data_IF_202845143012
#
_entry.id   IF_202845143012
#
_cell.length_a   1.000
_cell.length_b   1.000
_cell.length_c   1.000
_cell.angle_alpha   90.00
_cell.angle_beta   90.00
_cell.angle_gamma   90.00
#
_symmetry.space_group_name_H-M   'P 1'
#
loop_
_entity.id
_entity.type
_entity.pdbx_description
1 polymer ?
#
# COMPACT_ATOMS: atom_id res chain seq x y z
N UNK A 1 16.02 39.30 35.46
CA UNK A 1 16.25 37.76 35.61
C UNK A 1 17.98 37.68 35.05
N UNK A 2 18.74 37.06 36.06
CA UNK A 2 20.36 37.32 36.09
C UNK A 2 20.23 36.19 34.54
N UNK A 3 21.46 36.28 33.66
CA UNK A 3 21.91 35.56 32.72
C UNK A 3 22.14 33.97 33.49
N UNK A 4 23.02 34.03 34.36
CA UNK A 4 23.06 32.98 35.17
C UNK A 4 21.57 32.32 35.86
N UNK A 5 20.69 32.94 36.08
CA UNK A 5 19.40 32.09 36.29
C UNK A 5 18.90 31.91 34.83
N UNK A 6 19.15 32.09 33.93
CA UNK A 6 18.38 31.61 32.27
C UNK A 6 19.52 30.96 32.04
N UNK A 7 20.46 30.54 32.28
CA UNK A 7 21.59 29.56 31.78
C UNK A 7 21.27 27.86 32.73
N UNK A 8 20.78 28.06 33.97
CA UNK A 8 20.72 27.40 35.04
C UNK A 8 19.33 26.60 34.29
N UNK A 9 18.42 27.17 33.90
CA UNK A 9 16.79 26.96 33.25
C UNK A 9 17.28 26.19 32.41
N UNK A 10 17.78 26.75 31.35
CA UNK A 10 18.03 26.15 30.53
C UNK A 10 19.05 24.65 30.27
N UNK A 11 19.93 24.54 31.12
CA UNK A 11 20.21 23.21 31.39
C UNK A 11 19.95 22.61 32.28
N UNK A 12 18.70 22.52 32.97
CA UNK A 12 17.74 21.73 33.61
C UNK A 12 16.18 21.05 32.36
N UNK A 13 16.29 22.22 31.15
CA UNK A 13 15.40 22.01 30.48
C UNK A 13 16.01 20.90 29.12
N UNK A 14 17.38 20.92 29.04
CA UNK A 14 18.26 19.92 28.44
C UNK A 14 18.31 18.69 28.72
N UNK A 15 18.11 18.52 30.17
CA UNK A 15 18.04 17.26 30.83
C UNK A 15 16.79 16.34 31.16
N UNK A 16 16.04 17.15 30.43
CA UNK A 16 14.22 16.91 30.50
C UNK A 16 14.17 15.94 29.19
N UNK A 17 14.77 16.42 28.22
CA UNK A 17 14.91 16.16 26.95
C UNK A 17 15.85 14.84 26.67
N UNK A 18 15.80 13.90 27.37
CA UNK A 18 16.45 12.14 27.33
C UNK A 18 15.54 11.47 25.95
N UNK A 19 16.16 11.03 25.37
CA UNK A 19 15.80 10.48 24.24
C UNK A 19 15.10 9.15 24.93
N UNK A 20 13.82 9.53 25.18
CA UNK A 20 12.69 7.85 25.67
C UNK A 20 12.82 7.15 24.24
N UNK A 21 13.37 6.30 24.46
CA UNK A 21 13.40 5.45 23.41
C UNK A 21 12.33 4.37 23.90
N UNK A 22 10.94 4.35 22.71
CA UNK A 22 9.59 3.34 23.18
C UNK A 22 9.99 2.44 24.37
N UNK A 23 8.92 1.53 24.90
CA UNK A 23 9.18 0.44 26.13
C UNK A 23 9.40 -0.61 25.21
N UNK A 24 10.46 -1.08 25.66
CA UNK A 24 10.40 -3.05 24.68
C UNK A 24 9.11 -3.42 24.67
N UNK A 25 9.20 -4.41 24.03
CA UNK A 25 8.22 -5.12 23.98
C UNK A 25 8.23 -6.52 24.62
N UNK A 26 6.80 -7.03 25.31
CA UNK A 26 6.93 -7.94 26.13
C UNK A 26 6.83 -9.19 25.34
N UNK A 27 7.28 -10.25 26.39
CA UNK A 27 6.87 -11.68 25.55
C UNK A 27 5.61 -12.02 24.79
N UNK A 28 5.75 -12.42 23.65
CA UNK A 28 5.06 -13.02 22.70
C UNK A 28 4.22 -14.29 23.06
N UNK A 29 3.49 -14.65 23.74
CA UNK A 29 2.52 -15.49 24.25
C UNK A 29 1.60 -15.49 23.68
N UNK A 30 1.00 -16.91 23.45
CA UNK A 30 0.00 -17.38 22.87
C UNK A 30 -1.49 -16.24 23.12
N UNK A 31 -1.56 -15.78 24.26
CA UNK A 31 -2.94 -15.46 24.85
C UNK A 31 -2.32 -14.18 24.39
N UNK A 32 -1.84 -13.56 24.91
CA UNK A 32 -1.04 -12.04 23.74
C UNK A 32 -1.62 -11.52 22.90
N UNK A 33 -1.04 -12.94 21.54
CA UNK A 33 -1.05 -12.79 19.88
C UNK A 33 -2.41 -13.27 19.72
N UNK A 34 -3.04 -13.88 20.34
CA UNK A 34 -4.53 -13.95 20.10
C UNK A 34 -5.54 -12.26 20.30
N UNK A 35 -4.78 -11.56 21.91
CA UNK A 35 -5.30 -10.22 22.08
C UNK A 35 -4.94 -9.40 21.07
N UNK A 36 -4.08 -9.58 20.66
CA UNK A 36 -3.46 -8.44 19.21
C UNK A 36 -4.35 -8.77 17.94
N UNK A 37 -4.33 -10.40 17.71
CA UNK A 37 -5.36 -10.65 16.39
C UNK A 37 -6.61 -9.69 16.52
N UNK A 38 -7.12 -9.95 17.82
CA UNK A 38 -8.88 -9.28 18.41
C UNK A 38 -8.69 -7.95 17.69
N UNK A 39 -7.67 -7.38 18.51
CA UNK A 39 -7.78 -6.31 18.31
C UNK A 39 -7.12 -5.16 16.53
N UNK A 40 -6.28 -6.32 16.06
CA UNK A 40 -6.20 -5.71 14.32
C UNK A 40 -7.26 -5.80 13.66
N UNK A 41 -8.24 -7.08 14.16
CA UNK A 41 -9.74 -6.91 13.20
C UNK A 41 -10.48 -6.16 13.32
N UNK A 42 -10.46 -5.25 14.37
CA UNK A 42 -11.24 -3.96 14.73
C UNK A 42 -10.12 -2.39 14.43
N UNK A 43 -9.18 -2.66 13.69
CA UNK A 43 -8.10 -1.71 13.34
C UNK A 43 -9.01 -1.19 12.22
N UNK A 44 -8.68 0.57 11.87
CA UNK A 44 -8.90 1.35 10.98
C UNK A 44 -9.01 1.07 9.48
N UNK A 45 -8.23 -0.36 8.96
CA UNK A 45 -7.74 -0.47 7.75
C UNK A 45 -8.89 -1.28 7.64
N UNK A 46 -8.94 -2.39 8.75
CA UNK A 46 -9.96 -3.52 8.57
C UNK A 46 -11.28 -3.32 8.84
N UNK A 47 -11.74 -2.01 9.78
CA UNK A 47 -13.17 -2.06 9.70
C UNK A 47 -13.87 -1.12 7.95
N UNK A 48 -12.24 -0.42 7.47
CA UNK A 48 -12.76 0.47 6.53
C UNK A 48 -12.79 -1.07 5.10
N UNK A 49 -12.30 -2.35 5.37
CA UNK A 49 -12.59 -3.30 4.04
C UNK A 49 -13.72 -3.73 4.45
N UNK A 50 -14.22 -3.89 5.73
CA UNK A 50 -15.99 -4.40 6.02
C UNK A 50 -16.85 -4.05 5.68
N UNK A 51 -16.31 -2.33 5.44
CA UNK A 51 -17.37 -1.35 4.76
C UNK A 51 -17.41 -1.22 3.31
N UNK A 52 -16.50 -1.85 2.69
CA UNK A 52 -16.39 -1.52 1.11
C UNK A 52 -16.76 -2.81 0.71
N UNK A 53 -16.17 -4.22 1.48
CA UNK A 53 -16.78 -5.32 0.96
C UNK A 53 -19.00 -5.26 0.84
N UNK A 54 -19.39 -4.42 2.40
CA UNK A 54 -20.13 -4.45 2.19
C UNK A 54 -21.39 -3.30 1.55
N UNK A 55 -20.99 -2.01 0.95
CA UNK A 55 -20.98 -1.49 -0.09
C UNK A 55 -20.87 -2.15 -1.56
N UNK A 56 -20.23 -2.83 -1.67
CA UNK A 56 -20.06 -3.74 -3.14
C UNK A 56 -21.23 -4.58 -3.06
N UNK A 57 -21.31 -4.98 -1.84
CA UNK A 57 -22.64 -6.54 -1.52
C UNK A 57 -23.53 -5.97 -1.96
N UNK A 58 -24.15 -4.41 -1.84
CA UNK A 58 -25.40 -3.20 -1.65
C UNK A 58 -26.06 -3.19 -2.97
N UNK A 59 -24.81 -3.13 -4.01
CA UNK A 59 -25.08 -2.36 -5.33
C UNK A 59 -25.96 -3.53 -6.13
N UNK A 60 -26.56 -3.63 -6.60
CA UNK A 60 -27.54 -4.42 -7.38
C UNK A 60 -27.10 -4.58 -8.83
N UNK A 61 -26.32 -4.74 -9.55
CA UNK A 61 -25.58 -4.77 -10.49
C UNK A 61 -24.34 -5.61 -11.15
N UNK A 62 -24.13 -6.26 -12.34
CA UNK A 62 -22.93 -6.96 -12.35
C UNK A 62 -21.65 -6.94 -11.84
N UNK A 63 -20.97 -8.44 -11.65
CA UNK A 63 -19.77 -7.77 -10.74
C UNK A 63 -18.91 -6.86 -11.28
N UNK A 64 -18.32 -5.95 -10.75
CA UNK A 64 -17.27 -4.99 -11.55
C UNK A 64 -16.11 -6.03 -12.55
N UNK A 65 -16.60 -6.04 -13.51
CA UNK A 65 -15.81 -7.20 -14.31
C UNK A 65 -14.17 -6.67 -14.20
N UNK A 66 -13.27 -7.08 -14.23
CA UNK A 66 -12.09 -7.09 -13.86
C UNK A 66 -11.89 -7.04 -15.34
N UNK A 67 -10.73 -6.19 -16.51
CA UNK A 67 -10.29 -6.70 -17.71
C UNK A 67 -9.63 -7.84 -17.48
N UNK A 68 -9.37 -8.79 -18.04
CA UNK A 68 -8.23 -10.02 -18.19
C UNK A 68 -7.09 -9.39 -18.97
N UNK A 69 -6.06 -10.15 -18.55
CA UNK A 69 -4.77 -9.61 -19.56
C UNK A 69 -5.09 -9.94 -21.50
N UNK A 70 -5.92 -11.26 -21.24
CA UNK A 70 -6.11 -11.91 -22.68
C UNK A 70 -6.90 -10.74 -23.43
N UNK A 71 -8.20 -10.00 -22.68
CA UNK A 71 -9.19 -8.85 -23.54
C UNK A 71 -7.79 -7.64 -23.20
N UNK A 72 -7.34 -7.52 -23.03
CA UNK A 72 -6.55 -6.47 -22.94
C UNK A 72 -5.25 -7.01 -24.24
N UNK A 73 -5.05 -7.60 -24.04
CA UNK A 73 -4.14 -8.57 -25.16
C UNK A 73 -4.63 -8.37 -26.74
N UNK A 74 -5.85 -9.02 -26.55
CA UNK A 74 -6.79 -9.05 -28.19
C UNK A 74 -7.09 -7.74 -28.72
N UNK A 75 -7.63 -6.66 -27.69
CA UNK A 75 -7.95 -5.15 -28.11
C UNK A 75 -6.73 -4.60 -28.62
N UNK A 76 -5.60 -4.76 -28.09
CA UNK A 76 -4.48 -3.93 -28.59
C UNK A 76 -4.02 -4.64 -29.87
N UNK A 77 -3.66 -5.93 -29.88
CA UNK A 77 -3.59 -6.78 -31.07
C UNK A 77 -4.31 -6.17 -32.47
N UNK A 78 -5.91 -5.74 -32.30
CA UNK A 78 -6.54 -5.39 -33.05
C UNK A 78 -6.22 -3.84 -33.66
N UNK A 79 -5.89 -3.24 -33.02
CA UNK A 79 -5.47 -1.54 -32.50
C UNK A 79 -4.21 -1.83 -33.45
N UNK A 80 -3.50 -2.30 -32.81
CA UNK A 80 -1.76 -1.91 -33.85
C UNK A 80 -1.91 -2.59 -34.73
N UNK A 81 -2.93 -4.05 -35.37
CA UNK A 81 -2.81 -4.39 -36.93
C UNK A 81 -1.44 -4.65 -37.59
N UNK A 82 -0.91 -5.26 -36.71
CA UNK A 82 1.06 -5.63 -37.47
C UNK A 82 0.70 -7.15 -36.97
N UNK A 83 1.72 -7.76 -37.43
CA UNK A 83 2.33 -9.26 -38.02
C UNK A 83 3.40 -8.62 -36.91
N UNK A 84 3.09 -9.68 -35.58
CA UNK A 84 4.67 -9.68 -34.89
C UNK A 84 4.41 -11.33 -34.46
N UNK A 85 5.62 -11.71 -33.82
CA UNK A 85 5.80 -13.05 -33.48
C UNK A 85 5.24 -13.80 -32.48
N UNK A 86 4.97 -14.71 -32.31
CA UNK A 86 4.27 -15.11 -31.13
C UNK A 86 4.87 -14.90 -29.70
N UNK A 87 5.97 -14.97 -29.80
CA UNK A 87 6.97 -14.90 -28.55
C UNK A 87 6.49 -13.42 -28.13
N UNK A 88 6.76 -12.60 -28.68
CA UNK A 88 6.52 -10.87 -28.53
C UNK A 88 4.78 -10.82 -27.99
N UNK A 89 3.86 -11.22 -28.32
CA UNK A 89 2.17 -11.69 -27.36
C UNK A 89 2.56 -12.42 -26.38
N UNK A 90 3.47 -13.47 -26.34
CA UNK A 90 3.22 -14.01 -24.82
C UNK A 90 3.81 -13.24 -23.87
N UNK A 91 5.16 -12.35 -24.16
CA UNK A 91 5.93 -11.81 -22.95
C UNK A 91 4.98 -10.59 -23.16
N UNK A 92 3.94 -9.85 -24.02
CA UNK A 92 3.23 -8.47 -23.91
C UNK A 92 1.93 -9.21 -22.46
N UNK A 93 1.51 -10.41 -22.76
CA UNK A 93 0.55 -10.89 -22.23
C UNK A 93 1.05 -11.06 -20.79
N UNK A 94 2.47 -11.44 -20.45
CA UNK A 94 2.96 -11.87 -19.28
C UNK A 94 3.14 -10.01 -18.36
N UNK A 95 3.37 -9.33 -19.39
CA UNK A 95 3.57 -7.72 -18.59
C UNK A 95 2.19 -7.42 -18.29
N UNK A 96 1.42 -7.44 -19.31
CA UNK A 96 -0.50 -6.84 -18.75
C UNK A 96 -1.18 -7.53 -17.17
N UNK A 97 -0.92 -8.98 -17.31
CA UNK A 97 -1.04 -9.71 -16.03
C UNK A 97 -0.24 -9.31 -15.00
N UNK A 98 0.80 -8.84 -15.23
CA UNK A 98 1.81 -8.33 -13.48
C UNK A 98 1.36 -6.39 -13.53
N UNK A 99 0.79 -6.01 -14.81
CA UNK A 99 0.00 -4.87 -14.09
C UNK A 99 -1.41 -4.62 -13.89
N UNK A 100 -1.98 -5.71 -14.31
CA UNK A 100 -3.79 -5.97 -13.63
C UNK A 100 -3.48 -6.17 -12.54
N UNK A 101 -2.44 -7.35 -11.74
CA UNK A 101 -2.43 -7.53 -10.31
C UNK A 101 -1.65 -6.45 -9.81
N UNK A 102 -1.14 -5.27 -10.34
CA UNK A 102 -0.65 -4.38 -9.61
C UNK A 102 -0.79 -4.19 -8.29
N UNK A 103 -2.27 -3.43 -8.07
CA UNK A 103 -2.75 -2.98 -7.26
C UNK A 103 -2.99 -4.03 -6.26
N UNK A 104 -3.55 -5.26 -6.42
CA UNK A 104 -3.46 -6.45 -5.25
C UNK A 104 -2.58 -6.59 -4.56
N UNK A 105 -1.11 -6.58 -5.57
CA UNK A 105 0.19 -6.93 -5.00
C UNK A 105 0.45 -5.66 -3.97
N UNK A 106 -0.10 -4.60 -4.06
CA UNK A 106 0.33 -3.66 -3.68
C UNK A 106 -0.57 -3.38 -2.25
N UNK A 107 -1.60 -4.07 -2.53
CA UNK A 107 -3.08 -4.10 -1.25
C UNK A 107 -2.10 -5.18 -0.03
N UNK A 108 -1.64 -6.57 -0.85
CA UNK A 108 -1.22 -7.52 0.20
C UNK A 108 0.26 -7.05 0.66
N UNK A 109 1.13 -7.12 0.47
CA UNK A 109 2.25 -6.29 0.65
C UNK A 109 1.54 -4.56 1.92
N UNK A 110 1.04 -4.23 1.82
CA UNK A 110 0.62 -2.74 2.29
C UNK A 110 0.06 -3.54 3.88
N UNK A 111 -0.58 -4.52 3.53
CA UNK A 111 -1.69 -4.79 4.78
C UNK A 111 -0.69 -5.65 5.67
N UNK A 112 0.48 -6.66 5.09
CA UNK A 112 1.44 -7.15 5.77
C UNK A 112 2.33 -6.48 6.55
N UNK A 113 2.73 -5.30 6.25
CA UNK A 113 3.76 -4.10 6.42
C UNK A 113 2.43 -3.67 7.42
N UNK A 114 1.45 -3.26 7.19
CA UNK A 114 0.74 -2.60 8.28
C UNK A 114 0.07 -3.45 9.52
N UNK A 115 -0.21 -5.08 9.28
CA UNK A 115 -0.07 -5.87 10.58
C UNK A 115 1.23 -5.83 11.42
N UNK A 116 2.66 -6.09 10.57
CA UNK A 116 3.90 -5.89 11.38
C UNK A 116 4.07 -4.80 11.98
N UNK A 117 3.79 -3.54 11.40
CA UNK A 117 3.83 -2.36 12.24
C UNK A 117 2.87 -1.98 13.72
N UNK A 118 1.52 -2.52 13.15
CA UNK A 118 0.50 -2.81 14.17
C UNK A 118 0.48 -3.47 15.44
N UNK A 119 1.23 -4.83 15.25
CA UNK A 119 1.38 -5.52 16.38
C UNK A 119 3.17 -5.09 17.01
N UNK A 120 4.25 -4.58 16.36
CA UNK A 120 5.08 -3.77 17.41
C UNK A 120 4.68 -2.91 18.09
N UNK A 121 4.05 -1.92 17.86
CA UNK A 121 3.07 -1.36 18.98
C UNK A 121 2.41 -1.81 19.71
N UNK A 122 1.48 -2.82 19.69
CA UNK A 122 0.82 -3.43 20.75
C UNK A 122 1.31 -4.59 20.96
N UNK A 123 3.00 -4.79 20.92
CA UNK A 123 4.15 -6.02 21.75
C UNK A 123 4.46 -5.08 22.82
N UNK A 124 4.23 -3.46 22.98
CA UNK A 124 4.87 -2.94 24.16
C UNK A 124 3.51 -2.62 25.06
N UNK A 125 2.58 -3.09 25.08
CA UNK A 125 1.36 -2.81 25.69
C UNK A 125 1.34 -3.91 27.06
N UNK A 126 1.14 -3.57 28.41
CA UNK A 126 0.70 -4.86 29.58
C UNK A 126 0.02 -5.28 28.74
N UNK A 127 -0.18 -7.21 29.23
CA UNK A 127 -1.64 -7.45 28.85
C UNK A 127 -2.93 -7.35 29.38
N UNK A 128 -3.52 -6.46 30.41
CA UNK A 128 -4.42 -6.18 30.88
C UNK A 128 -5.16 -5.30 30.02
N UNK A 129 -4.18 -4.13 29.65
CA UNK A 129 -4.56 -3.42 28.63
C UNK A 129 -5.40 -3.96 27.26
N UNK A 130 -4.73 -4.54 26.72
CA UNK A 130 -4.44 -5.81 25.46
C UNK A 130 -5.98 -6.29 26.02
N UNK A 131 -6.15 -7.14 26.80
CA UNK A 131 -7.65 -7.59 27.19
C UNK A 131 -8.40 -6.62 27.26
N UNK A 132 -8.22 -5.25 27.90
CA UNK A 132 -9.53 -4.24 28.01
C UNK A 132 -10.13 -3.80 26.57
N UNK A 133 -8.34 -3.81 25.74
CA UNK A 133 -8.38 -3.18 24.35
C UNK A 133 -9.71 -4.41 23.28
N UNK A 134 -9.20 -5.39 23.56
CA UNK A 134 -9.35 -6.63 22.58
C UNK A 134 -10.91 -6.79 22.98
N UNK A 135 -11.55 -6.93 24.06
CA UNK A 135 -12.55 -7.21 24.54
C UNK A 135 -13.64 -6.18 24.61
N UNK A 136 -13.21 -4.74 24.50
CA UNK A 136 -14.19 -3.58 23.93
C UNK A 136 -14.81 -3.94 22.83
N UNK A 137 -16.35 -3.76 22.80
CA UNK A 137 -16.88 -3.52 21.55
C UNK A 137 -16.74 -2.32 20.58
N UNK A 138 -16.07 -1.05 21.36
CA UNK A 138 -15.22 0.18 20.43
C UNK A 138 -14.17 0.35 21.96
N UNK A 139 -12.50 -0.32 20.25
CA UNK A 139 -11.25 0.05 21.61
C UNK A 139 -11.39 1.47 21.59
N UNK A 140 -11.29 2.44 20.45
CA UNK A 140 -11.32 3.92 20.12
C UNK A 140 -11.99 4.64 21.69
N UNK A 141 -13.37 4.20 22.30
CA UNK A 141 -13.47 4.79 23.38
C UNK A 141 -13.11 5.02 24.38
N UNK A 142 -12.21 3.92 24.82
CA UNK A 142 -11.28 3.61 25.83
C UNK A 142 -10.04 4.57 25.98
N UNK A 143 -9.92 4.61 27.24
CA UNK A 143 -8.92 6.06 27.74
C UNK A 143 -7.48 5.41 27.60
N UNK A 144 -7.43 4.02 27.28
CA UNK A 144 -6.47 3.06 27.36
C UNK A 144 -6.06 2.97 25.75
N UNK A 145 -6.65 3.44 25.08
CA UNK A 145 -6.90 2.93 23.30
C UNK A 145 -5.44 4.10 22.94
N UNK A 146 -5.52 5.35 22.96
CA UNK A 146 -4.49 6.71 22.85
C UNK A 146 -3.35 5.80 24.10
N UNK A 147 -2.84 5.26 24.13
CA UNK A 147 -1.92 4.54 25.20
C UNK A 147 -0.84 3.82 24.62
N UNK A 148 -1.82 2.71 23.78
CA UNK A 148 -1.49 2.03 23.60
C UNK A 148 -1.34 1.48 21.54
N UNK A 149 -2.16 2.42 21.38
CA UNK A 149 -2.14 2.94 19.64
C UNK A 149 -2.20 4.73 19.51
N UNK A 150 -0.71 5.53 19.64
CA UNK A 150 -1.03 6.91 19.87
C UNK A 150 -1.22 7.41 18.40
N UNK A 151 -0.88 6.69 17.55
CA UNK A 151 -0.76 6.75 16.45
C UNK A 151 -1.15 6.20 15.19
N UNK A 152 -2.46 5.74 15.41
CA UNK A 152 -3.21 4.43 14.50
C UNK A 152 -3.69 4.89 13.20
N UNK A 153 -3.98 6.58 13.11
CA UNK A 153 -4.29 7.17 12.05
C UNK A 153 -3.07 7.02 11.22
N UNK A 154 -1.85 7.50 11.79
CA UNK A 154 -0.60 7.18 10.96
C UNK A 154 -0.42 6.04 10.56
N UNK A 155 -0.48 4.72 11.00
CA UNK A 155 -0.53 3.12 10.69
C UNK A 155 -1.38 3.29 9.60
N UNK A 156 -2.83 3.65 9.49
CA UNK A 156 -3.46 3.56 8.28
C UNK A 156 -3.08 4.70 7.27
N UNK A 157 -2.35 6.08 6.92
CA UNK A 157 -1.76 6.70 6.36
C UNK A 157 -0.55 5.68 5.79
N UNK A 158 0.65 4.95 6.65
CA UNK A 158 1.43 4.01 6.57
C UNK A 158 1.00 3.01 5.29
N UNK A 159 -0.14 2.74 5.48
CA UNK A 159 -0.76 1.31 4.59
C UNK A 159 -1.11 1.64 3.30
N UNK A 160 -1.80 3.18 3.21
CA UNK A 160 -2.24 3.54 1.92
C UNK A 160 -1.01 3.92 0.80
N UNK A 161 -0.07 4.61 1.82
CA UNK A 161 1.30 4.73 1.02
C UNK A 161 2.28 3.77 0.69
N UNK A 162 2.52 2.80 1.40
CA UNK A 162 2.90 1.48 0.89
C UNK A 162 1.99 0.84 -0.50
N UNK A 163 0.48 0.62 -0.21
CA UNK A 163 -0.13 0.14 -0.81
C UNK A 163 -0.18 0.84 -2.51
N UNK A 164 0.06 2.55 -2.66
CA UNK A 164 0.52 3.20 -3.63
C UNK A 164 1.98 3.13 -4.24
N UNK A 165 3.57 3.13 -3.15
CA UNK A 165 4.13 2.67 -4.02
C UNK A 165 4.86 1.64 -4.66
N UNK A 166 4.04 0.66 -3.84
CA UNK A 166 3.94 -0.93 -4.57
C UNK A 166 3.50 -0.54 -6.07
N UNK A 167 2.36 -0.24 -5.93
CA UNK A 167 1.37 -0.61 -7.56
C UNK A 167 2.20 0.55 -8.12
N UNK A 168 2.59 1.76 -7.43
CA UNK A 168 3.65 2.64 -8.55
C UNK A 168 4.93 1.65 -9.03
N UNK A 169 5.29 1.11 -8.07
CA UNK A 169 6.54 0.56 -8.53
C UNK A 169 6.39 -0.94 -9.72
N UNK A 170 5.22 -1.45 -9.36
CA UNK A 170 4.48 -2.68 -10.78
C UNK A 170 4.67 -1.75 -11.86
N UNK A 171 3.70 -0.53 -11.85
CA UNK A 171 3.21 0.62 -13.25
C UNK A 171 4.73 0.48 -13.73
N UNK A 172 5.68 1.27 -12.92
CA UNK A 172 6.77 1.76 -13.89
C UNK A 172 7.66 0.79 -14.27
N UNK A 173 7.84 -0.36 -14.05
CA UNK A 173 8.50 -1.68 -14.22
C UNK A 173 7.79 -2.14 -15.84
N UNK A 174 6.31 -2.22 -15.70
CA UNK A 174 5.64 -2.43 -16.58
C UNK A 174 5.89 -1.76 -18.01
N UNK A 175 6.29 -0.03 -17.73
CA UNK A 175 6.46 1.00 -19.09
C UNK A 175 7.75 0.43 -19.35
N UNK A 176 8.51 0.00 -18.42
CA UNK A 176 10.22 -0.99 -18.65
C UNK A 176 10.36 -2.00 -19.66
N UNK A 177 9.80 -2.37 -18.93
CA UNK A 177 9.77 -3.73 -19.53
C UNK A 177 8.91 -3.98 -21.06
N UNK A 178 7.59 -3.08 -20.85
CA UNK A 178 7.46 -2.93 -22.60
C UNK A 178 8.36 -1.77 -23.45
N UNK A 179 8.84 -0.76 -22.85
CA UNK A 179 10.00 -0.27 -23.33
C UNK A 179 10.96 -0.62 -24.16
N UNK A 180 11.36 -1.98 -23.42
CA UNK A 180 12.59 -3.30 -23.94
C UNK A 180 11.89 -4.12 -24.34
N UNK A 181 10.86 -4.33 -24.84
CA UNK A 181 10.15 -5.25 -25.31
C UNK A 181 9.76 -4.86 -26.90
N UNK A 182 9.17 -3.36 -26.89
CA UNK A 182 9.31 -3.00 -28.39
C UNK A 182 10.67 -2.68 -29.07
N UNK A 183 11.12 -2.15 -28.59
CA UNK A 183 12.90 -2.14 -28.70
C UNK A 183 13.10 -3.56 -29.15
N UNK A 184 13.20 -4.68 -28.42
CA UNK A 184 13.79 -5.68 -29.08
C UNK A 184 13.12 -6.87 -30.18
N UNK A 185 11.92 -6.27 -30.37
CA UNK A 185 11.11 -6.64 -32.17
C UNK A 185 10.82 -5.69 -32.75
N UNK A 186 11.70 -4.98 -32.55
CA UNK A 186 11.44 -3.17 -33.95
C UNK A 186 10.46 -2.70 -33.72
N UNK A 187 9.85 -2.64 -33.12
CA UNK A 187 8.00 -2.13 -33.30
C UNK A 187 7.76 -0.90 -33.20
N UNK A 188 8.89 -0.02 -32.75
CA UNK A 188 8.56 1.30 -33.44
C UNK A 188 8.65 1.74 -34.55
N UNK A 189 9.11 0.74 -35.21
CA UNK A 189 9.39 1.63 -36.90
C UNK A 189 7.68 0.45 -37.56
N UNK A 190 7.08 -0.24 -37.11
CA UNK A 190 5.72 -0.60 -37.27
C UNK A 190 4.72 -0.04 -36.91
N UNK A 191 4.77 0.59 -35.35
CA UNK A 191 3.60 1.38 -35.24
C UNK A 191 4.49 2.51 -33.78
N UNK A 192 3.25 3.33 -34.46
CA UNK A 192 4.06 4.99 -34.27
C UNK A 192 3.66 5.03 -32.96
N UNK A 193 2.58 3.95 -31.71
CA UNK A 193 2.31 4.67 -30.16
C UNK A 193 3.04 3.24 -29.59
N UNK A 194 3.88 2.76 -30.14
CA UNK A 194 4.97 2.25 -29.21
C UNK A 194 5.34 2.80 -28.10
N UNK A 195 6.06 1.64 -27.22
CA UNK A 195 6.75 1.69 -25.84
C UNK A 195 7.99 2.42 -26.09
N UNK A 196 8.78 3.30 -25.46
CA UNK A 196 9.69 4.44 -26.01
C UNK A 196 10.53 4.47 -24.24
N UNK A 197 12.13 4.34 -24.18
CA UNK A 197 12.50 4.75 -22.62
C UNK A 197 12.09 6.11 -22.30
N UNK A 198 11.78 7.20 -23.12
CA UNK A 198 11.33 8.87 -22.70
C UNK A 198 10.15 8.30 -22.44
N UNK A 199 9.25 7.83 -22.16
CA UNK A 199 7.68 7.65 -21.76
C UNK A 199 7.62 8.36 -20.37
N UNK A 200 8.30 8.63 -19.68
CA UNK A 200 8.18 9.58 -18.50
C UNK A 200 8.66 10.79 -18.72
N UNK A 201 9.02 11.28 -20.05
CA UNK A 201 9.11 12.98 -20.07
C UNK A 201 8.40 13.05 -21.42
N UNK A 202 8.46 12.14 -22.10
CA UNK A 202 6.90 12.26 -23.15
C UNK A 202 6.05 13.46 -22.66
N UNK A 203 5.86 14.24 -23.53
CA UNK A 203 4.57 14.86 -23.24
C UNK A 203 3.21 13.73 -24.40
N UNK A 204 2.36 14.09 -23.26
CA UNK A 204 0.84 13.22 -23.94
C UNK A 204 0.71 13.60 -24.92
N UNK A 205 0.14 13.04 -26.20
CA UNK A 205 0.08 13.58 -27.23
C UNK A 205 -1.28 13.68 -27.11
N UNK A 206 -1.74 14.94 -27.91
CA UNK A 206 -3.15 15.36 -27.58
C UNK A 206 -3.75 14.37 -28.60
N UNK A 207 -5.29 13.63 -28.40
CA UNK A 207 -5.71 12.87 -29.29
C UNK A 207 -6.02 13.63 -30.43
N UNK A 208 -5.21 13.19 -31.74
CA UNK A 208 -5.71 13.58 -33.62
C UNK A 208 -6.91 13.35 -33.48
N UNK A 209 -7.25 15.13 -34.23
CA UNK A 209 -8.79 14.97 -34.37
C UNK A 209 -8.44 14.75 -35.74
N UNK A 210 -8.93 13.31 -35.98
CA UNK A 210 -9.71 13.43 -37.50
C UNK A 210 -11.28 13.68 -37.59
#
# INVERSE_FOLDING_TARGET
>A
MSLKTLLVMLALVVMLTGCASPPPALPDTPQRRELMERMFAKSTIMLSFKELDARSAAVPGEPQRQLSADEALASHKQQMNVDLPAAYWEQRRANLAQLIDARAKGEAIGLAAYKQKYFEQLSQAPTPMLAALANAPRMDALAEFPLVLPNDHQLSYFYLMTVADETFWEIEQFYQHMADLDAQYGVCALYPDCYRPDFRTAKPQAPRSD
#
